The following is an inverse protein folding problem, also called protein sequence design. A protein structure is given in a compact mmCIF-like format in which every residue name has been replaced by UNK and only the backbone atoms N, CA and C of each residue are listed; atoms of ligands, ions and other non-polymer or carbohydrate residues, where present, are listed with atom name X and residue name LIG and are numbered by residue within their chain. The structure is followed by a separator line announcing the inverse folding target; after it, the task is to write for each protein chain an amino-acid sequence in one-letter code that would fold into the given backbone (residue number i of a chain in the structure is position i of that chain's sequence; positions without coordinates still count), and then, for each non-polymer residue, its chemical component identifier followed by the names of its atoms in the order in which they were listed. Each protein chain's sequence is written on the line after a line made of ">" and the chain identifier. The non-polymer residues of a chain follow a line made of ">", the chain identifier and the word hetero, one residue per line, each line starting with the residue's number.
data_IF_529897113988
#
_entry.id   IF_529897113988
#
_cell.length_a   1.000
_cell.length_b   1.000
_cell.length_c   1.000
_cell.angle_alpha   90.00
_cell.angle_beta   90.00
_cell.angle_gamma   90.00
#
_symmetry.space_group_name_H-M   'P 1'
#
loop_
_entity.id
_entity.type
_entity.pdbx_description
1 polymer ?
#
# COMPACT_ATOMS: atom_id res chain seq x y z
N UNK A 1 7.68 -18.85 7.02
CA UNK A 1 7.99 -18.56 5.41
C UNK A 1 8.38 -17.37 5.62
N UNK A 2 9.25 -17.14 4.55
CA UNK A 2 9.75 -15.92 3.75
C UNK A 2 8.71 -14.74 3.44
N UNK A 3 7.35 -14.51 4.84
CA UNK A 3 6.59 -13.70 4.07
C UNK A 3 6.63 -12.20 4.91
N UNK A 4 6.35 -11.20 4.71
CA UNK A 4 6.46 -10.18 5.78
C UNK A 4 4.82 -9.33 5.53
N UNK A 5 4.84 -7.92 6.05
CA UNK A 5 4.03 -7.48 6.13
C UNK A 5 4.63 -6.00 5.92
N UNK A 6 5.90 -5.71 5.35
CA UNK A 6 6.58 -4.28 5.79
C UNK A 6 7.47 -3.87 4.52
N UNK A 7 7.70 -4.83 3.64
CA UNK A 7 8.32 -5.18 2.24
C UNK A 7 9.76 -4.90 2.62
N UNK A 8 10.20 -5.73 3.78
CA UNK A 8 11.20 -5.64 4.24
C UNK A 8 11.62 -7.27 4.11
N UNK A 9 13.06 -7.88 4.45
CA UNK A 9 13.03 -8.90 4.61
C UNK A 9 12.84 -9.53 5.64
N UNK A 10 11.67 -10.64 5.72
CA UNK A 10 11.36 -10.61 7.00
C UNK A 10 10.75 -12.54 6.82
N UNK A 11 10.43 -12.63 8.32
CA UNK A 11 9.99 -14.27 8.62
C UNK A 11 8.76 -14.12 9.26
N UNK A 12 7.57 -14.86 8.95
CA UNK A 12 6.51 -15.58 9.80
C UNK A 12 6.59 -16.55 9.70
N UNK A 13 6.48 -16.65 11.54
CA UNK A 13 6.33 -18.45 12.04
C UNK A 13 5.49 -18.71 12.35
N UNK A 14 4.87 -19.86 11.99
CA UNK A 14 3.90 -20.25 12.49
C UNK A 14 4.02 -21.19 13.22
N UNK A 15 3.57 -20.98 14.72
CA UNK A 15 3.36 -22.30 15.72
C UNK A 15 2.48 -23.32 15.52
N UNK A 16 2.75 -24.41 15.33
CA UNK A 16 1.87 -25.49 15.89
C UNK A 16 1.52 -25.76 17.50
N UNK A 17 0.28 -25.85 17.73
CA UNK A 17 -0.34 -26.02 19.28
C UNK A 17 -0.34 -24.49 19.67
N UNK A 18 -0.08 -23.58 19.26
CA UNK A 18 0.12 -22.47 19.69
C UNK A 18 -0.40 -22.15 21.12
N UNK A 19 -1.08 -23.00 21.98
CA UNK A 19 -1.75 -22.41 23.28
C UNK A 19 -0.45 -23.05 24.06
N UNK A 20 0.16 -24.26 23.82
CA UNK A 20 1.31 -24.78 24.34
C UNK A 20 2.21 -24.62 24.07
N UNK A 21 2.58 -24.25 22.80
CA UNK A 21 4.48 -23.96 22.47
C UNK A 21 4.91 -21.90 21.97
N UNK A 22 3.39 -21.49 21.76
CA UNK A 22 4.01 -19.91 21.51
C UNK A 22 4.79 -19.05 22.88
N UNK A 23 4.80 -19.43 23.93
CA UNK A 23 6.10 -18.91 24.43
C UNK A 23 7.18 -19.99 24.38
N UNK A 24 7.01 -20.34 24.59
CA UNK A 24 8.85 -21.58 24.41
C UNK A 24 9.36 -21.07 22.65
N UNK A 25 8.64 -21.32 21.84
CA UNK A 25 9.02 -20.25 20.59
C UNK A 25 9.77 -18.68 20.42
N UNK A 26 8.67 -17.99 21.28
CA UNK A 26 9.04 -17.06 21.54
C UNK A 26 10.18 -16.38 22.13
N UNK A 27 10.12 -17.15 23.70
CA UNK A 27 11.82 -16.93 24.16
C UNK A 27 12.86 -17.29 23.18
N UNK A 28 12.75 -18.68 22.71
CA UNK A 28 14.11 -19.19 21.92
C UNK A 28 14.25 -17.97 21.22
N UNK A 29 13.43 -17.36 20.39
CA UNK A 29 13.76 -16.23 19.48
C UNK A 29 14.77 -15.17 19.95
N UNK A 30 13.91 -14.93 20.84
CA UNK A 30 14.28 -13.38 21.46
C UNK A 30 16.02 -13.86 22.51
N UNK A 31 16.02 -15.31 22.74
CA UNK A 31 17.20 -15.76 23.19
C UNK A 31 18.46 -15.62 22.11
N UNK A 32 17.63 -16.18 20.77
CA UNK A 32 18.93 -15.94 19.62
C UNK A 32 18.85 -15.14 19.04
N UNK A 33 18.14 -14.33 19.43
CA UNK A 33 18.31 -12.28 18.84
C UNK A 33 19.23 -12.07 19.50
N UNK A 34 19.26 -11.99 21.01
CA UNK A 34 20.10 -11.40 21.99
C UNK A 34 21.66 -10.81 21.43
N UNK A 35 22.30 -11.87 21.11
CA UNK A 35 23.66 -11.31 20.06
C UNK A 35 23.97 -10.24 19.23
N UNK A 36 22.23 -10.38 18.38
CA UNK A 36 21.95 -9.27 17.21
C UNK A 36 21.96 -7.99 17.57
N UNK A 37 21.07 -7.83 18.53
CA UNK A 37 20.42 -6.78 19.24
C UNK A 37 18.74 -6.77 18.47
N UNK A 38 18.57 -8.14 18.49
CA UNK A 38 16.99 -8.26 18.78
C UNK A 38 15.65 -7.53 19.39
N UNK A 39 14.94 -6.89 18.92
CA UNK A 39 14.19 -5.97 19.88
C UNK A 39 12.43 -6.54 19.08
N UNK A 40 11.93 -6.21 20.28
CA UNK A 40 10.58 -6.71 20.17
C UNK A 40 10.13 -5.08 19.23
N UNK A 41 9.07 -5.32 18.37
CA UNK A 41 8.39 -3.95 18.10
C UNK A 41 6.45 -4.02 17.86
N UNK A 42 5.67 -3.04 17.70
CA UNK A 42 4.75 -2.93 17.52
C UNK A 42 4.86 -2.95 15.79
N UNK A 43 3.46 -3.69 15.54
CA UNK A 43 2.58 -3.81 13.49
C UNK A 43 3.21 -2.06 13.38
N UNK A 44 4.25 -2.24 11.99
CA UNK A 44 4.50 -0.56 11.60
C UNK A 44 3.51 -0.57 10.49
N UNK A 45 2.79 0.29 10.33
CA UNK A 45 1.71 0.74 9.37
C UNK A 45 2.57 1.28 7.90
N UNK A 46 3.07 2.93 9.02
CA UNK A 46 3.86 3.33 7.82
C UNK A 46 4.88 2.40 6.85
N UNK A 47 5.45 1.26 6.94
CA UNK A 47 6.32 0.39 6.73
C UNK A 47 5.44 -0.22 5.48
N UNK A 48 4.23 -1.14 5.84
CA UNK A 48 3.29 -1.49 5.08
C UNK A 48 3.11 -0.66 3.97
N UNK A 49 2.61 0.82 4.32
CA UNK A 49 1.46 1.88 3.04
C UNK A 49 3.21 1.92 2.06
N UNK A 50 4.40 2.38 3.06
CA UNK A 50 5.40 2.69 1.55
C UNK A 50 6.11 1.77 1.17
N UNK A 51 5.62 0.38 0.99
CA UNK A 51 5.95 -0.79 0.39
C UNK A 51 4.61 -0.88 -0.29
N UNK A 52 3.20 -0.40 -0.44
CA UNK A 52 2.13 -0.53 -1.40
C UNK A 52 1.59 -2.46 -0.84
N UNK A 53 1.81 -1.98 0.19
CA UNK A 53 0.86 -3.70 0.96
C UNK A 53 -0.19 -2.85 1.52
N UNK A 54 -1.41 -3.64 0.94
CA UNK A 54 -2.54 -3.69 1.48
C UNK A 54 -2.84 -4.17 2.56
N UNK A 55 -3.53 -4.24 3.18
CA UNK A 55 -4.63 -4.31 4.32
C UNK A 55 -5.95 -4.76 3.94
N UNK A 56 -6.16 -5.95 3.98
CA UNK A 56 -7.61 -6.48 4.28
C UNK A 56 -8.49 -5.79 4.91
N UNK A 57 -9.82 -5.30 4.52
CA UNK A 57 -11.04 -4.44 5.03
C UNK A 57 -10.26 -3.65 5.33
N UNK A 58 -9.74 -2.83 4.95
CA UNK A 58 -8.98 -1.66 4.79
C UNK A 58 -9.02 -0.50 3.61
N UNK A 59 -8.12 -1.41 2.42
CA UNK A 59 -7.88 -1.28 1.52
C UNK A 59 -8.44 -1.75 0.45
N UNK A 60 -8.85 -3.11 0.55
CA UNK A 60 -9.62 -3.37 -0.02
C UNK A 60 -10.29 -5.01 0.71
N UNK A 61 -11.66 -5.62 -0.12
CA UNK A 61 -12.73 -6.42 0.37
C UNK A 61 -12.61 -7.31 -0.69
N UNK A 62 -13.66 -8.28 -0.39
CA UNK A 62 -14.10 -8.98 -1.24
C UNK A 62 -14.85 -8.67 -2.49
N UNK A 63 -15.24 -7.49 -2.87
CA UNK A 63 -15.65 -7.24 -4.31
C UNK A 63 -14.47 -6.07 -4.97
N UNK A 64 -13.23 -6.19 -4.30
CA UNK A 64 -11.94 -5.62 -4.97
C UNK A 64 -11.30 -6.33 -5.93
N UNK A 65 -11.45 -6.30 -6.85
CA UNK A 65 -10.76 -7.18 -7.87
C UNK A 65 -9.39 -6.70 -8.15
N UNK A 66 -8.08 -7.84 -8.48
CA UNK A 66 -6.33 -7.06 -8.32
C UNK A 66 -6.14 -6.26 -9.64
N UNK A 67 -7.20 -5.69 -10.36
CA UNK A 67 -6.21 -5.20 -11.42
C UNK A 67 -7.23 -3.41 -10.94
N UNK A 68 -7.79 -3.72 -9.79
CA UNK A 68 -7.89 -2.09 -9.24
C UNK A 68 -7.29 -1.84 -8.24
N UNK A 69 -6.34 -2.61 -7.87
CA UNK A 69 -5.74 -2.43 -6.47
C UNK A 69 -4.19 -2.57 -6.88
N UNK A 70 -3.83 -2.18 -8.36
CA UNK A 70 -2.63 -2.61 -8.68
C UNK A 70 -1.35 -4.11 -7.94
N UNK A 71 -2.46 -5.55 -8.12
CA UNK A 71 -2.07 -6.22 -8.27
C UNK A 71 -2.23 -7.50 -9.20
N UNK A 72 -1.94 -6.62 -10.62
CA UNK A 72 -2.51 -7.81 -11.73
C UNK A 72 -1.50 -8.58 -12.45
N UNK A 73 -0.02 -8.02 -11.56
CA UNK A 73 0.87 -9.24 -12.11
C UNK A 73 0.81 -10.28 -11.42
N UNK A 74 -0.24 -10.48 -10.31
CA UNK A 74 0.02 -11.48 -9.33
C UNK A 74 -1.38 -12.36 -10.17
N UNK A 75 -1.93 -11.91 -11.07
CA UNK A 75 -2.89 -12.71 -12.09
C UNK A 75 -1.85 -13.40 -13.19
N UNK A 76 -1.75 -14.60 -13.20
CA UNK A 76 -0.85 -15.21 -14.28
C UNK A 76 -1.45 -14.92 -15.76
N UNK A 77 -1.13 -15.12 -16.98
CA UNK A 77 -1.72 -14.45 -18.28
C UNK A 77 -1.73 -15.72 -18.53
N UNK A 78 -0.70 -16.79 -18.49
CA UNK A 78 -0.83 -18.02 -19.64
C UNK A 78 -1.11 -19.23 -18.43
N UNK A 79 -1.89 -19.38 -17.24
CA UNK A 79 -1.77 -20.61 -16.63
C UNK A 79 -2.65 -21.48 -17.14
N UNK A 80 -2.36 -22.57 -17.64
CA UNK A 80 -3.29 -23.79 -18.15
C UNK A 80 -4.23 -24.38 -16.60
N UNK A 81 -3.49 -24.72 -15.60
CA UNK A 81 -4.45 -25.00 -14.18
C UNK A 81 -5.57 -24.17 -14.06
N UNK A 82 -6.56 -24.96 -13.49
CA UNK A 82 -7.77 -24.02 -13.38
C UNK A 82 -7.82 -22.77 -12.03
N UNK A 83 -7.79 -22.73 -11.75
CA UNK A 83 -8.41 -21.64 -10.36
C UNK A 83 -9.68 -20.86 -9.96
N UNK A 84 -9.64 -20.48 -8.76
CA UNK A 84 -11.03 -19.80 -8.64
C UNK A 84 -11.35 -18.41 -8.81
N UNK A 85 -12.33 -17.98 -9.63
CA UNK A 85 -12.27 -16.88 -10.52
C UNK A 85 -11.59 -16.26 -11.58
N UNK A 86 -10.82 -17.82 -12.15
CA UNK A 86 -9.80 -17.71 -13.33
C UNK A 86 -10.76 -16.77 -14.16
N UNK A 87 -12.35 -17.38 -14.98
CA UNK A 87 -12.98 -16.68 -15.95
C UNK A 87 -13.33 -15.46 -16.03
N UNK A 88 -13.74 -14.98 -14.77
CA UNK A 88 -14.03 -13.51 -14.34
C UNK A 88 -12.55 -12.65 -14.75
N UNK A 89 -11.29 -12.99 -13.91
CA UNK A 89 -10.31 -12.22 -14.04
C UNK A 89 -9.50 -12.51 -15.50
N UNK A 90 -9.64 -13.37 -16.37
CA UNK A 90 -9.62 -13.51 -17.73
C UNK A 90 -10.28 -12.59 -18.61
N UNK A 91 -11.54 -12.74 -18.21
CA UNK A 91 -12.72 -11.69 -19.11
C UNK A 91 -12.00 -9.99 -18.42
N UNK A 92 -11.56 -9.96 -17.38
CA UNK A 92 -11.18 -8.96 -16.78
C UNK A 92 -10.13 -7.84 -17.44
N UNK A 93 -9.06 -8.95 -17.75
CA UNK A 93 -7.64 -8.57 -18.08
C UNK A 93 -8.15 -8.51 -19.77
N UNK A 94 -8.86 -9.01 -20.59
CA UNK A 94 -9.24 -9.18 -21.60
C UNK A 94 -9.64 -7.79 -22.60
N UNK A 95 -10.25 -6.97 -21.55
CA UNK A 95 -11.25 -5.79 -21.57
C UNK A 95 -9.65 -4.89 -21.51
N UNK A 96 -9.00 -4.85 -20.31
CA UNK A 96 -7.69 -3.94 -20.35
C UNK A 96 -6.86 -4.09 -20.90
N UNK A 97 -6.60 -5.35 -21.72
CA UNK A 97 -5.09 -5.35 -23.07
C UNK A 97 -6.41 -5.18 -23.93
N UNK A 98 -7.38 -4.66 -24.52
CA UNK A 98 -8.20 -3.47 -25.29
C UNK A 98 -8.11 -2.29 -25.26
N UNK A 99 -7.41 -1.75 -23.98
CA UNK A 99 -7.75 -0.76 -23.85
C UNK A 99 -8.45 -0.03 -23.07
N UNK A 100 -9.44 -0.34 -22.29
CA UNK A 100 -10.61 0.07 -21.56
C UNK A 100 -10.21 -0.69 -20.27
N UNK A 101 -10.58 0.18 -19.24
CA UNK A 101 -10.93 -0.39 -17.73
C UNK A 101 -12.23 -0.40 -16.94
N UNK A 102 -12.18 -1.81 -17.14
CA UNK A 102 -13.90 -2.40 -16.33
C UNK A 102 -14.09 -2.08 -15.18
N UNK A 103 -13.65 -0.84 -14.59
CA UNK A 103 -13.87 -0.71 -12.99
C UNK A 103 -13.93 0.91 -13.09
N UNK A 104 -15.53 1.50 -12.32
CA UNK A 104 -15.17 2.62 -12.02
C UNK A 104 -14.18 3.93 -10.92
N UNK A 105 -13.71 2.77 -9.87
CA UNK A 105 -13.00 3.25 -9.09
C UNK A 105 -11.40 2.70 -8.88
N UNK A 106 -10.62 2.86 -8.60
CA UNK A 106 -8.94 2.66 -8.89
C UNK A 106 -8.39 3.43 -7.66
N UNK A 107 -7.69 2.32 -6.92
CA UNK A 107 -6.52 2.74 -5.85
C UNK A 107 -5.40 2.99 -6.46
N UNK A 108 -4.99 4.26 -5.85
CA UNK A 108 -3.46 4.78 -5.71
C UNK A 108 -2.70 5.20 -5.20
N UNK A 109 -1.40 5.75 -4.88
CA UNK A 109 -0.65 6.20 -3.99
C UNK A 109 -0.68 7.96 -4.24
N UNK A 110 -0.72 8.17 -2.83
CA UNK A 110 -1.15 9.88 -2.95
C UNK A 110 -0.18 10.11 -2.09
N UNK A 111 0.68 11.28 -2.58
CA UNK A 111 1.45 12.57 -1.54
C UNK A 111 0.72 13.82 -1.12
N UNK A 112 0.54 13.97 0.26
CA UNK A 112 -0.29 15.29 0.53
C UNK A 112 0.47 16.22 1.81
N UNK A 113 0.14 17.15 1.86
CA UNK A 113 0.61 18.51 2.74
C UNK A 113 -0.23 17.83 4.08
N UNK A 114 0.03 19.18 5.09
CA UNK A 114 -0.63 18.65 6.89
C UNK A 114 0.55 18.70 7.69
N UNK A 115 -0.01 18.04 8.60
CA UNK A 115 0.84 18.32 9.92
C UNK A 115 1.32 16.25 10.48
N UNK A 116 2.01 15.94 10.97
CA UNK A 116 2.60 14.84 11.03
C UNK A 116 1.30 13.52 11.06
N UNK A 117 1.05 12.70 9.94
CA UNK A 117 0.10 11.63 10.78
C UNK A 117 1.18 10.67 11.47
N UNK A 118 0.91 10.45 12.44
CA UNK A 118 1.63 9.22 13.33
C UNK A 118 0.70 8.46 13.76
N UNK A 119 -0.66 8.19 13.55
CA UNK A 119 -1.89 7.61 14.09
C UNK A 119 -2.78 7.02 13.81
N UNK A 120 -3.21 5.54 13.85
CA UNK A 120 -4.48 5.26 13.15
C UNK A 120 -5.88 6.11 12.59
N UNK A 121 -5.72 6.00 11.51
CA UNK A 121 -7.26 6.83 10.64
C UNK A 121 -8.46 5.92 11.36
N UNK A 122 -9.36 6.52 12.12
CA UNK A 122 -10.51 5.90 12.96
C UNK A 122 -11.26 6.07 11.43
N UNK A 123 -11.38 6.52 10.57
CA UNK A 123 -12.54 6.47 9.42
C UNK A 123 -11.35 7.19 8.34
N UNK A 124 -12.56 6.44 6.96
CA UNK A 124 -11.56 7.05 5.49
C UNK A 124 -11.81 8.78 5.74
N UNK A 125 -10.79 9.21 4.87
CA UNK A 125 -10.72 11.06 4.80
C UNK A 125 -11.22 10.82 3.01
N UNK A 126 -11.66 11.67 2.90
CA UNK A 126 -12.77 12.61 1.35
C UNK A 126 -11.54 13.27 0.71
N UNK A 127 -11.34 12.89 -0.17
CA UNK A 127 -10.28 13.50 -1.27
C UNK A 127 -11.47 14.28 -2.70
N UNK A 128 -10.79 15.25 -2.61
CA UNK A 128 -11.97 16.49 -3.17
C UNK A 128 -11.23 16.94 -4.91
N UNK A 129 -11.35 16.78 -5.93
CA UNK A 129 -10.98 17.45 -7.22
C UNK A 129 -10.48 18.85 -6.68
N UNK A 130 -9.58 19.37 -7.95
CA UNK A 130 -9.51 20.87 -7.80
C UNK A 130 -10.53 21.93 -7.66
N UNK A 131 -11.92 21.42 -7.67
CA UNK A 131 -12.78 22.40 -7.44
C UNK A 131 -13.53 22.12 -6.49
N UNK A 132 -13.32 21.84 -5.66
CA UNK A 132 -13.53 21.08 -3.82
C UNK A 132 -14.52 20.31 -3.96
N UNK A 133 -15.54 19.40 -5.66
CA UNK A 133 -15.93 18.13 -5.40
C UNK A 133 -15.17 17.34 -4.85
N UNK A 134 -15.83 16.06 -3.95
CA UNK A 134 -15.73 14.85 -3.74
C UNK A 134 -15.64 14.12 -4.80
N UNK A 135 -14.82 13.09 -5.03
CA UNK A 135 -14.28 12.42 -6.13
C UNK A 135 -13.94 10.56 -5.50
N UNK A 136 -13.13 10.64 -3.99
CA UNK A 136 -12.51 9.68 -3.30
C UNK A 136 -12.20 9.76 -2.30
N UNK A 137 -11.76 8.49 -1.64
CA UNK A 137 -11.11 8.26 -0.22
C UNK A 137 -9.86 7.96 0.30
N UNK A 138 -9.09 8.23 1.19
CA UNK A 138 -8.06 7.96 1.55
C UNK A 138 -8.46 6.56 2.40
N UNK A 139 -7.94 5.61 2.39
CA UNK A 139 -7.53 4.52 3.51
C UNK A 139 -6.80 4.23 4.27
N UNK A 140 -5.50 4.95 3.97
CA UNK A 140 -4.36 4.14 4.79
C UNK A 140 -3.44 5.45 4.63
N UNK A 141 -3.78 6.38 5.32
CA UNK A 141 -2.75 7.56 5.83
C UNK A 141 -1.14 7.62 6.53
N UNK A 142 -0.18 7.85 6.77
CA UNK A 142 0.93 7.92 7.36
C UNK A 142 1.97 8.80 7.33
N UNK A 143 2.50 9.21 7.76
CA UNK A 143 3.58 9.84 7.84
C UNK A 143 5.19 9.31 7.02
N UNK A 144 5.70 9.44 5.91
CA UNK A 144 6.83 8.63 5.46
C UNK A 144 7.94 9.57 6.14
N UNK A 145 9.15 8.83 6.97
CA UNK A 145 9.91 9.63 7.00
C UNK A 145 10.94 9.50 5.78
N UNK A 146 11.30 8.85 4.83
CA UNK A 146 11.83 8.78 4.09
C UNK A 146 11.51 9.71 3.13
N UNK A 147 10.49 10.27 3.18
CA UNK A 147 9.99 10.74 1.56
C UNK A 147 9.42 12.39 2.21
N UNK A 148 9.77 12.67 3.77
CA UNK A 148 9.38 13.60 4.10
C UNK A 148 8.12 13.90 4.16
N UNK A 149 6.91 13.49 3.81
CA UNK A 149 5.90 14.01 3.53
C UNK A 149 4.56 12.69 4.27
N UNK A 150 3.19 13.23 4.30
CA UNK A 150 2.22 12.26 4.27
C UNK A 150 2.14 11.44 2.97
N UNK A 151 2.30 10.04 3.03
CA UNK A 151 1.77 9.18 1.66
C UNK A 151 0.20 8.29 2.36
N UNK A 152 -0.48 8.21 0.94
CA UNK A 152 -1.67 7.40 1.95
C UNK A 152 -2.00 6.31 -0.01
N UNK A 153 -2.71 5.07 0.93
CA UNK A 153 -2.98 4.68 -0.38
C UNK A 153 -4.62 5.04 -0.20
N UNK A 154 -4.91 5.35 -1.22
CA UNK A 154 -6.70 6.33 -1.35
C UNK A 154 -7.56 5.36 -2.71
N UNK A 155 -8.81 5.16 -3.00
CA UNK A 155 -9.65 5.40 -4.23
C UNK A 155 -9.93 6.53 -4.35
N UNK A 156 -9.76 6.45 -5.84
CA UNK A 156 -10.11 7.73 -7.07
C UNK A 156 -10.86 7.38 -8.15
N UNK A 157 -11.87 8.05 -9.07
CA UNK A 157 -12.46 7.69 -10.18
C UNK A 157 -10.87 7.22 -11.29
N UNK A 158 -11.52 6.15 -12.07
CA UNK A 158 -10.50 5.61 -13.07
C UNK A 158 -9.77 6.91 -13.84
N UNK A 159 -11.18 7.80 -14.32
CA UNK A 159 -10.89 8.62 -15.24
C UNK A 159 -9.81 10.03 -14.80
N UNK A 160 -9.88 9.70 -13.32
CA UNK A 160 -8.58 10.89 -12.48
C UNK A 160 -7.68 10.04 -11.84
N UNK A 161 -7.30 8.44 -12.15
CA UNK A 161 -6.18 7.92 -11.53
C UNK A 161 -4.59 8.32 -11.87
N UNK A 162 -4.39 9.31 -12.94
CA UNK A 162 -3.32 9.30 -13.38
C UNK A 162 -2.22 10.01 -12.27
N UNK A 163 -0.95 9.67 -12.70
CA UNK A 163 0.06 9.72 -11.85
C UNK A 163 0.60 11.36 -12.26
N UNK A 164 0.49 12.20 -11.29
CA UNK A 164 0.71 13.81 -11.77
C UNK A 164 -0.80 14.18 -11.27
N UNK A 165 -2.05 13.85 -11.00
CA UNK A 165 -2.83 14.78 -10.86
C UNK A 165 -3.31 15.16 -9.67
N UNK A 166 -3.29 16.37 -9.89
CA UNK A 166 -3.42 17.38 -8.54
C UNK A 166 -4.84 16.99 -7.78
N UNK A 167 -4.98 16.88 -6.51
CA UNK A 167 -6.22 16.92 -5.89
C UNK A 167 -6.16 17.17 -4.09
N UNK A 168 -7.19 17.34 -3.48
CA UNK A 168 -7.43 17.93 -2.14
C UNK A 168 -7.77 16.99 -1.86
N UNK A 169 -7.05 17.12 -0.47
CA UNK A 169 -7.28 15.91 1.20
C UNK A 169 -8.06 16.88 1.99
N UNK A 170 -9.15 16.16 2.15
CA UNK A 170 -10.08 16.58 3.74
C UNK A 170 -9.15 15.90 4.91
N UNK A 171 -8.75 17.05 5.54
CA UNK A 171 -7.64 16.59 7.08
C UNK A 171 -8.86 16.68 7.76
N UNK A 172 -8.87 16.27 8.57
CA UNK A 172 -9.15 16.31 10.60
C UNK A 172 -8.47 17.07 11.09
N UNK A 173 -8.83 18.15 11.64
CA UNK A 173 -8.35 19.04 12.29
C UNK A 173 -7.32 19.37 12.86
N UNK A 174 -6.84 18.13 13.48
CA UNK A 174 -5.83 17.69 14.33
C UNK A 174 -4.68 17.89 13.40
N UNK A 175 -4.61 17.26 12.14
CA UNK A 175 -3.50 16.86 11.16
C UNK A 175 -3.93 17.78 10.14
N UNK A 176 -4.57 18.90 10.18
CA UNK A 176 -4.72 20.43 8.84
C UNK A 176 -3.90 21.41 9.78
N UNK A 177 -3.29 22.08 8.68
CA UNK A 177 -2.25 23.39 9.23
C UNK A 177 -3.37 24.26 9.66
N UNK A 178 -4.58 24.18 9.17
CA UNK A 178 -5.74 25.56 9.23
C UNK A 178 -6.61 24.70 8.94
N UNK A 179 -7.83 24.62 10.25
CA UNK A 179 -9.02 24.10 10.18
C UNK A 179 -9.91 24.43 8.91
N UNK A 180 -10.50 23.48 8.13
CA UNK A 180 -11.68 23.40 7.27
C UNK A 180 -10.75 24.13 6.27
N UNK A 181 -9.04 23.87 5.72
CA UNK A 181 -9.18 24.00 4.44
C UNK A 181 -8.28 22.54 4.16
N UNK A 182 -8.31 22.18 3.11
CA UNK A 182 -7.74 20.78 2.72
C UNK A 182 -6.62 20.95 2.04
N UNK A 183 -5.68 19.96 2.52
CA UNK A 183 -4.22 19.50 2.27
C UNK A 183 -4.47 19.09 0.69
N UNK A 184 -3.05 20.01 -0.44
CA UNK A 184 -2.72 19.98 -1.22
C UNK A 184 -2.46 18.50 -1.48
N UNK A 185 -2.31 17.99 -2.33
CA UNK A 185 -1.96 16.34 -3.10
C UNK A 185 -1.68 16.27 -4.38
N UNK A 186 -0.96 15.02 -4.32
CA UNK A 186 -0.75 14.48 -6.00
C UNK A 186 -1.04 12.83 -5.98
N UNK A 187 -1.25 12.69 -6.82
CA UNK A 187 -1.23 11.10 -7.51
C UNK A 187 -0.31 10.68 -7.88
N UNK A 188 0.74 9.62 -6.93
CA UNK A 188 2.27 9.17 -7.36
C UNK A 188 1.82 7.78 -7.62
N UNK A 189 3.30 6.99 -7.99
CA UNK A 189 3.49 5.48 -8.05
C UNK A 189 3.06 4.85 -6.49
N UNK A 190 2.87 3.48 -7.12
CA UNK A 190 3.01 2.69 -5.60
C UNK A 190 4.22 1.48 -6.21
N UNK A 191 4.58 0.73 -5.01
CA UNK A 191 5.20 1.63 -3.87
C UNK A 191 5.85 2.84 -4.04
N UNK A 192 5.67 3.59 -2.57
CA UNK A 192 6.42 5.12 -2.58
C UNK A 192 7.94 4.48 -2.38
N UNK A 193 8.12 3.49 -1.84
CA UNK A 193 9.87 3.52 -1.68
C UNK A 193 10.32 2.92 -3.08
N UNK A 194 11.55 3.50 -3.40
CA UNK A 194 12.39 3.23 -4.54
C UNK A 194 12.98 1.91 -4.58
N UNK A 195 13.51 1.09 -3.04
CA UNK A 195 13.89 0.22 -3.27
C UNK A 195 12.61 -0.90 -3.72
N UNK A 196 11.53 -0.86 -3.21
CA UNK A 196 11.06 -1.49 -3.84
C UNK A 196 9.88 -1.48 -4.85
N UNK A 197 10.14 -0.32 -5.23
CA UNK A 197 9.66 -0.26 -6.65
C UNK A 197 9.95 -0.32 -8.18
N UNK A 198 9.71 -1.57 -8.56
CA UNK A 198 9.82 -2.55 -9.87
C UNK A 198 10.21 -1.40 -11.19
N UNK A 199 9.34 -0.14 -11.19
CA UNK A 199 9.67 1.10 -12.32
C UNK A 199 10.65 1.79 -12.10
N UNK A 200 11.08 1.77 -10.57
CA UNK A 200 12.28 2.19 -10.16
C UNK A 200 13.32 1.77 -10.35
N UNK A 201 13.65 0.49 -10.52
CA UNK A 201 14.33 -0.14 -10.01
C UNK A 201 15.61 -0.37 -11.38
N UNK A 202 14.82 -0.45 -12.34
CA UNK A 202 15.40 -0.18 -13.67
C UNK A 202 16.52 0.86 -13.87
N UNK A 203 15.24 1.98 -13.57
CA UNK A 203 16.47 3.53 -13.58
C UNK A 203 17.65 3.38 -12.37
N UNK A 204 17.59 2.86 -11.28
CA UNK A 204 18.90 3.08 -10.37
C UNK A 204 19.54 1.73 -10.57
N UNK A 205 19.54 0.47 -11.67
CA UNK A 205 20.47 -0.85 -12.26
C UNK A 205 21.02 0.12 -13.19
N UNK A 206 20.46 0.95 -14.14
CA UNK A 206 20.93 2.39 -14.97
C UNK A 206 22.13 3.24 -14.89
N UNK A 207 21.94 3.57 -13.08
CA UNK A 207 22.59 4.32 -12.35
C UNK A 207 23.62 3.95 -11.45
N UNK A 208 24.19 2.44 -11.81
CA UNK A 208 25.11 1.39 -10.93
C UNK A 208 24.97 1.07 -9.72
N UNK A 209 23.60 1.52 -9.12
CA UNK A 209 23.02 1.38 -8.01
C UNK A 209 22.74 -0.16 -7.71
N UNK A 210 23.65 -1.47 -7.44
CA UNK A 210 23.28 -2.13 -7.18
C UNK A 210 22.71 -2.45 -5.52
N UNK A 211 21.78 -2.84 -5.10
CA UNK A 211 20.72 -3.39 -3.98
C UNK A 211 21.35 -4.75 -4.02
N UNK A 212 22.28 -4.99 -3.03
CA UNK A 212 22.37 -6.27 -2.83
C UNK A 212 21.27 -7.35 -2.78
N UNK A 213 21.06 -8.41 -3.02
CA UNK A 213 20.55 -9.45 -3.35
C UNK A 213 19.88 -9.86 -1.90
#
# INVERSE_FOLDING_TARGET
>A
SQTGFTGEKGYEIYVRDAHQNAEIVWNSVLEAGEEFGLQVVAPAHHRRIAAGILSWGQDMDFETSPFQVNLSYQVPRNKQADYIGKEELERQRAIIDGGDFPFKMRMVGLIFGGKQITDYAPDFWLIADADGNDMGYITSPWWSQELNTNIALGWVPTTSSEIGTKLQVRLPDEYSESSGVPAEGEIVDVPFRESVNPNKREVQKAKGLDYAE
#
